data_IF_024563096949
#
_entry.id   IF_024563096949
#
_cell.length_a   1.000
_cell.length_b   1.000
_cell.length_c   1.000
_cell.angle_alpha   90.00
_cell.angle_beta   90.00
_cell.angle_gamma   90.00
#
_symmetry.space_group_name_H-M   'P 1'
#
loop_
_entity.id
_entity.type
_entity.pdbx_description
1 polymer ?
#
# COMPACT_ATOMS: atom_id res chain seq x y z
N UNK A 1 19.52 -25.48 4.52
CA UNK A 1 18.94 -25.32 4.03
C UNK A 1 18.53 -24.11 4.07
N UNK A 2 18.97 -24.47 4.20
CA UNK A 2 18.39 -23.55 3.64
C UNK A 2 17.81 -22.96 2.66
N UNK A 3 18.39 -22.77 3.43
CA UNK A 3 17.56 -22.16 2.19
C UNK A 3 17.26 -21.46 2.23
N UNK A 4 17.11 -21.39 2.08
CA UNK A 4 17.16 -20.98 1.57
C UNK A 4 16.37 -20.96 0.84
N UNK A 5 16.48 -20.54 0.58
CA UNK A 5 16.25 -20.27 0.05
C UNK A 5 15.44 -19.29 -0.36
N UNK A 6 15.56 -19.57 -0.11
CA UNK A 6 15.06 -18.99 -0.77
C UNK A 6 14.45 -18.37 -0.52
N UNK A 7 14.80 -18.06 0.11
CA UNK A 7 15.14 -17.37 -0.46
C UNK A 7 14.35 -16.67 -0.90
N UNK A 8 14.77 -15.79 -1.29
CA UNK A 8 15.26 -15.07 -1.52
C UNK A 8 13.88 -14.84 -2.34
N UNK A 9 14.74 -15.53 -3.28
CA UNK A 9 13.41 -15.56 -4.64
C UNK A 9 12.08 -14.99 -4.54
N UNK A 10 11.34 -15.12 -3.45
CA UNK A 10 10.00 -14.54 -2.75
C UNK A 10 9.82 -13.52 -2.71
N UNK A 11 11.02 -12.80 -2.78
CA UNK A 11 11.15 -11.50 -1.83
C UNK A 11 10.73 -10.51 -2.66
N UNK A 12 11.05 -10.63 -4.14
CA UNK A 12 10.48 -9.88 -4.92
C UNK A 12 9.25 -9.95 -5.50
N UNK A 13 8.69 -10.21 -4.93
CA UNK A 13 7.13 -9.76 -5.38
C UNK A 13 6.42 -8.86 -4.38
N UNK A 14 7.42 -8.70 -2.74
CA UNK A 14 7.01 -7.60 -2.49
C UNK A 14 8.38 -6.47 -1.78
N UNK A 15 7.98 -5.51 -2.45
CA UNK A 15 8.71 -4.43 -2.40
C UNK A 15 8.57 -3.50 -0.84
N UNK A 16 7.66 -3.62 -0.27
CA UNK A 16 7.37 -3.06 1.07
C UNK A 16 6.67 -3.73 1.86
N UNK A 17 6.62 -3.51 3.18
CA UNK A 17 5.66 -3.93 4.04
C UNK A 17 4.33 -3.11 3.98
N UNK A 18 3.33 -3.60 4.40
CA UNK A 18 2.44 -2.68 4.63
C UNK A 18 1.27 -3.78 5.32
N UNK A 19 0.31 -2.63 6.21
CA UNK A 19 -0.83 -3.41 6.65
C UNK A 19 -2.29 -2.27 6.68
N UNK A 20 -2.91 -3.34 7.07
CA UNK A 20 -4.36 -2.58 7.04
C UNK A 20 -4.97 -2.86 8.90
N UNK A 21 -5.34 -1.67 9.25
CA UNK A 21 -6.05 -1.32 10.97
C UNK A 21 -7.57 -0.83 10.34
N UNK A 22 -8.55 -1.91 10.67
CA UNK A 22 -9.60 -1.64 11.16
C UNK A 22 -10.39 -1.15 11.94
N UNK A 23 -11.09 -0.04 12.14
CA UNK A 23 -11.53 0.99 12.78
C UNK A 23 -12.87 1.35 12.52
N UNK A 24 -13.95 0.70 13.13
CA UNK A 24 -15.61 1.14 12.57
C UNK A 24 -15.26 1.05 11.30
N UNK A 25 -15.96 2.22 11.02
CA UNK A 25 -15.85 1.83 9.22
C UNK A 25 -14.93 2.41 8.33
N UNK A 26 -13.61 2.58 9.04
CA UNK A 26 -12.45 3.35 8.81
C UNK A 26 -11.53 2.28 8.46
N UNK A 27 -10.76 2.36 7.46
CA UNK A 27 -9.46 1.26 7.57
C UNK A 27 -8.72 2.29 7.28
N UNK A 28 -7.08 2.04 7.85
CA UNK A 28 -6.25 2.98 7.80
C UNK A 28 -4.80 1.72 7.02
N UNK A 29 -4.52 2.49 6.02
CA UNK A 29 -3.28 1.37 5.25
C UNK A 29 -2.23 2.48 5.59
N UNK A 30 -1.24 1.27 6.21
CA UNK A 30 0.12 2.17 6.49
C UNK A 30 0.91 1.59 5.81
N UNK A 31 2.21 1.52 5.03
CA UNK A 31 2.83 1.23 4.35
C UNK A 31 4.41 1.75 4.92
N UNK A 32 5.72 1.07 4.66
CA UNK A 32 6.82 1.42 4.97
C UNK A 32 7.66 1.42 3.24
N UNK A 33 7.59 2.56 2.76
CA UNK A 33 8.06 2.87 1.70
C UNK A 33 9.43 2.84 1.09
N UNK A 34 10.38 1.99 1.18
CA UNK A 34 12.34 2.54 0.73
C UNK A 34 12.12 2.71 -0.27
N UNK A 35 13.56 3.96 -0.81
CA UNK A 35 13.67 4.72 -1.39
C UNK A 35 13.06 5.74 -1.52
N UNK A 36 13.29 6.98 -2.10
CA UNK A 36 13.27 8.64 -2.16
C UNK A 36 12.64 8.91 -3.04
N UNK A 37 11.71 9.02 -2.52
CA UNK A 37 10.12 9.13 -2.86
C UNK A 37 9.74 10.79 -2.74
N UNK A 38 9.46 11.32 -2.74
CA UNK A 38 9.03 12.76 -2.51
C UNK A 38 7.34 12.96 -2.48
N UNK A 39 6.45 12.15 -3.54
CA UNK A 39 5.65 12.09 -2.90
C UNK A 39 5.11 10.75 -3.65
N UNK A 40 4.19 9.96 -3.08
CA UNK A 40 3.54 9.12 -3.80
C UNK A 40 1.88 9.50 -3.70
N UNK A 41 1.48 8.89 -5.14
CA UNK A 41 0.06 9.02 -5.85
C UNK A 41 -0.93 7.89 -5.45
N UNK A 42 -1.84 8.03 -4.68
CA UNK A 42 -2.20 6.77 -4.69
C UNK A 42 -3.71 7.45 -5.52
N UNK A 43 -4.40 5.82 -5.86
CA UNK A 43 -5.82 6.05 -5.84
C UNK A 43 -5.99 4.44 -6.24
N UNK A 44 -7.87 4.37 -6.31
CA UNK A 44 -8.59 3.41 -6.13
C UNK A 44 -9.71 2.83 -7.20
N UNK A 45 -9.23 1.59 -8.03
CA UNK A 45 -10.14 1.51 -9.46
C UNK A 45 -11.14 0.33 -8.93
N UNK A 46 -11.78 0.39 -8.84
CA UNK A 46 -13.24 -1.10 -8.15
C UNK A 46 -12.12 -1.31 -7.03
N UNK A 47 -11.36 -2.78 -6.64
CA UNK A 47 -11.13 -3.08 -5.57
C UNK A 47 -9.63 -3.19 -5.44
N UNK A 48 -9.08 -2.11 -6.34
CA UNK A 48 -7.36 -2.70 -6.60
C UNK A 48 -7.01 -0.73 -5.93
N UNK A 49 -6.15 -0.77 -5.02
CA UNK A 49 -5.49 0.20 -4.74
C UNK A 49 -4.03 0.39 -5.23
N UNK A 50 -3.84 1.33 -6.12
CA UNK A 50 -2.85 1.73 -7.28
C UNK A 50 -2.13 2.77 -5.97
N UNK A 51 -0.54 2.30 -6.10
CA UNK A 51 0.16 3.07 -5.73
C UNK A 51 1.49 4.06 -6.78
N UNK A 52 1.72 5.03 -6.84
CA UNK A 52 3.10 5.04 -7.88
C UNK A 52 3.40 6.17 -7.47
N UNK A 53 4.61 6.76 -8.01
CA UNK A 53 5.44 7.98 -7.55
C UNK A 53 6.60 7.97 -9.13
N UNK A 54 7.03 9.48 -8.97
CA UNK A 54 7.54 9.76 -9.63
C UNK A 54 9.45 9.32 -10.18
N UNK A 55 9.96 8.36 -8.92
CA UNK A 55 10.90 8.07 -8.80
C UNK A 55 10.77 5.96 -9.38
N UNK A 56 9.91 6.13 -9.64
CA UNK A 56 9.60 4.39 -10.72
C UNK A 56 8.65 3.63 -9.37
N UNK A 57 7.94 3.98 -8.42
CA UNK A 57 6.90 3.09 -7.95
C UNK A 57 5.67 3.07 -8.41
N UNK A 58 5.53 1.82 -8.63
CA UNK A 58 4.25 1.17 -9.62
C UNK A 58 4.01 0.04 -8.67
N UNK A 59 3.15 0.08 -7.97
CA UNK A 59 2.28 -1.14 -6.89
C UNK A 59 1.04 -1.40 -7.32
N UNK A 60 0.12 -2.19 -7.26
CA UNK A 60 -0.98 -2.56 -6.65
C UNK A 60 -1.80 -3.30 -5.60
N UNK A 61 -1.96 -3.56 -5.27
CA UNK A 61 -2.48 -3.74 -3.93
C UNK A 61 -4.65 -4.18 -4.06
N UNK A 62 -4.55 -5.49 -3.99
CA UNK A 62 -5.95 -6.06 -3.84
C UNK A 62 -6.62 -5.75 -2.70
N UNK A 63 -7.87 -5.07 -2.68
CA UNK A 63 -8.20 -4.93 -1.36
C UNK A 63 -9.59 -6.12 -1.88
N UNK A 64 -9.57 -6.60 -0.48
CA UNK A 64 -10.73 -7.25 -0.56
C UNK A 64 -12.37 -6.58 -0.21
N UNK A 65 -12.34 -5.36 -0.68
CA UNK A 65 -13.87 -4.96 -0.57
C UNK A 65 -13.24 -3.75 -1.40
N UNK A 66 -14.19 -3.17 -1.97
CA UNK A 66 -14.31 -1.34 -2.25
C UNK A 66 -14.26 -0.58 -1.36
N UNK A 67 -13.21 -0.11 -1.26
CA UNK A 67 -12.75 1.46 -0.78
C UNK A 67 -12.78 2.41 -1.49
N UNK A 68 -12.76 4.35 -0.73
CA UNK A 68 -12.20 4.90 -0.79
C UNK A 68 -11.65 5.82 -0.37
N UNK A 69 -10.41 6.33 -0.54
CA UNK A 69 -9.69 7.59 -0.17
C UNK A 69 -10.04 8.36 0.57
N UNK A 70 -9.95 8.63 1.50
CA UNK A 70 -10.45 9.87 2.59
C UNK A 70 -9.27 11.27 2.60
N UNK A 71 -8.04 10.25 2.92
CA UNK A 71 -6.95 11.39 2.54
C UNK A 71 -5.65 10.18 2.84
N UNK A 72 -4.82 10.79 2.67
CA UNK A 72 -3.70 10.10 2.00
C UNK A 72 -1.99 11.16 2.52
N UNK A 73 -1.28 10.23 2.98
CA UNK A 73 0.55 11.54 4.17
C UNK A 73 1.04 10.80 3.60
N UNK A 74 2.23 11.06 3.45
CA UNK A 74 3.74 10.41 2.84
C UNK A 74 4.39 11.34 3.93
N UNK A 75 5.33 10.81 4.70
CA UNK A 75 6.11 11.41 5.37
C UNK A 75 6.97 10.66 6.12
N UNK A 76 8.44 10.85 5.89
CA UNK A 76 9.71 10.16 6.67
C UNK A 76 9.36 8.38 6.27
N UNK A 77 9.08 8.18 4.77
CA UNK A 77 9.06 7.05 4.48
C UNK A 77 8.10 6.18 4.59
N UNK A 78 6.90 7.04 5.30
CA UNK A 78 5.80 5.95 5.66
C UNK A 78 4.47 6.95 5.39
N UNK A 79 3.65 5.81 4.63
CA UNK A 79 2.74 6.32 3.46
C UNK A 79 1.45 5.94 4.37
N UNK A 80 0.93 6.70 5.00
CA UNK A 80 -0.54 6.49 5.59
C UNK A 80 -1.96 6.92 4.63
N UNK A 81 -2.79 6.16 4.21
CA UNK A 81 -3.87 6.17 3.69
C UNK A 81 -5.09 6.15 4.36
N UNK A 82 -6.04 6.63 4.70
CA UNK A 82 -7.23 6.72 5.47
C UNK A 82 -8.57 5.65 4.49
N UNK A 83 -8.77 5.19 4.72
CA UNK A 83 -9.82 4.32 3.55
C UNK A 83 -11.41 4.64 4.74
N UNK A 84 -12.17 4.70 3.55
CA UNK A 84 -13.16 4.62 3.97
C UNK A 84 -14.36 3.49 2.86
N UNK A 85 -15.22 2.32 3.76
CA UNK A 85 -15.98 1.25 3.19
C UNK A 85 -16.93 2.69 1.77
N UNK A 86 -17.13 1.90 1.01
CA UNK A 86 -17.92 2.21 0.00
C UNK A 86 -19.59 2.23 0.38
N UNK A 87 -20.05 3.00 0.65
CA UNK A 87 -21.39 2.85 0.75
C UNK A 87 -22.01 2.09 -0.70
N UNK A 88 -23.14 1.89 -0.80
CA UNK A 88 -23.90 1.63 -2.29
C UNK A 88 -25.34 1.31 -2.18
#
# INVERSE_FOLDING_TARGET
>A
MRNLPYLGVLNKQKKFGYEFISNNDEILFIANIPGDHETISSSINGNTLFLKSKSGLNEKINLSQTLIILDSNFVNGILNIKLKKSQT
#
